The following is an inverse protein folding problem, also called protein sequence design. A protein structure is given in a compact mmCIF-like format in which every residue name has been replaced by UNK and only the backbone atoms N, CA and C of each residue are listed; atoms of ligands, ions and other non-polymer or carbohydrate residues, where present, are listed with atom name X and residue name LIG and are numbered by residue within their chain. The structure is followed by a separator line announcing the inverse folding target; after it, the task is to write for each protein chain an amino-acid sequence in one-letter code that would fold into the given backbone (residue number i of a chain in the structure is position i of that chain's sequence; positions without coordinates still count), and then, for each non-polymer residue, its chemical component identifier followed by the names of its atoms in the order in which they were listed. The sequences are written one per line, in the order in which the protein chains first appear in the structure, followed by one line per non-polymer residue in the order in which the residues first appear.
data_IF_061206051742
#
_entry.id   IF_061206051742
#
_cell.length_a   1.000
_cell.length_b   1.000
_cell.length_c   1.000
_cell.angle_alpha   90.00
_cell.angle_beta   90.00
_cell.angle_gamma   90.00
#
_symmetry.space_group_name_H-M   'P 1'
#
loop_
_entity.id
_entity.type
_entity.pdbx_description
1 polymer ?
#
# COMPACT_ATOMS: atom_id res chain seq x y z
N UNK A 1 -11.07 1.55 -9.13
CA UNK A 1 -10.36 1.20 -8.69
C UNK A 1 -9.84 0.04 -8.70
N UNK A 2 -8.56 -0.78 -8.61
CA UNK A 2 -7.96 -1.69 -8.88
C UNK A 2 -7.17 -2.32 -7.42
N UNK A 3 -6.82 -3.47 -7.08
CA UNK A 3 -5.94 -3.69 -6.38
C UNK A 3 -4.83 -4.00 -6.61
N UNK A 4 -3.75 -3.81 -5.81
CA UNK A 4 -2.67 -4.10 -6.10
C UNK A 4 -1.54 -5.31 -5.53
N UNK A 5 -1.44 -6.10 -6.59
CA UNK A 5 -0.68 -7.41 -5.72
C UNK A 5 0.96 -7.43 -5.88
N UNK A 6 1.64 -7.74 -5.03
CA UNK A 6 3.07 -7.85 -4.98
C UNK A 6 3.71 -8.80 -4.33
N UNK A 7 4.63 -9.54 -4.84
CA UNK A 7 5.28 -11.12 -4.62
C UNK A 7 6.30 -10.68 -3.06
N UNK A 8 5.89 -11.54 -2.27
CA UNK A 8 6.69 -11.96 -1.19
C UNK A 8 8.04 -12.25 -1.03
N UNK A 9 8.81 -11.14 -0.50
CA UNK A 9 9.77 -11.93 -0.06
C UNK A 9 10.56 -13.13 0.81
N UNK A 10 9.59 -13.53 0.93
CA UNK A 10 9.43 -14.88 1.97
C UNK A 10 9.01 -16.26 1.15
N UNK A 11 7.94 -15.91 0.60
CA UNK A 11 7.53 -17.58 0.07
C UNK A 11 7.64 -16.73 -1.27
N UNK A 12 7.54 -15.71 -2.16
CA UNK A 12 7.11 -15.66 -3.48
C UNK A 12 5.74 -15.86 -4.10
N UNK A 13 4.96 -16.06 -3.29
CA UNK A 13 3.35 -15.61 -3.13
C UNK A 13 3.05 -14.76 -3.63
N UNK A 14 2.27 -14.07 -4.35
CA UNK A 14 1.81 -12.76 -4.54
C UNK A 14 0.61 -12.43 -3.28
N UNK A 15 0.90 -11.47 -2.96
CA UNK A 15 0.22 -10.73 -1.39
C UNK A 15 -0.13 -9.33 -2.00
N UNK A 16 -1.04 -8.77 -1.17
CA UNK A 16 -1.79 -7.81 -1.08
C UNK A 16 -1.34 -7.27 0.28
N UNK A 17 -1.17 -6.06 0.92
CA UNK A 17 -0.69 -5.27 1.95
C UNK A 17 -2.40 -5.62 2.58
N UNK A 18 -2.10 -5.46 3.94
CA UNK A 18 -3.45 -5.08 4.60
C UNK A 18 -3.25 -4.70 6.05
N UNK A 19 -3.80 -3.64 5.75
CA UNK A 19 -4.23 -3.07 7.44
C UNK A 19 -5.23 -3.84 8.65
N UNK A 20 -4.94 -5.01 9.11
CA UNK A 20 -5.24 -5.65 9.62
C UNK A 20 -6.30 -5.01 10.83
N UNK A 21 -5.86 -3.67 11.30
CA UNK A 21 -6.17 -3.19 12.74
C UNK A 21 -5.95 -1.35 12.22
N UNK A 22 -6.48 -0.27 12.58
CA UNK A 22 -5.95 0.95 12.55
C UNK A 22 -4.64 0.88 13.61
N UNK A 23 -4.02 2.14 13.46
CA UNK A 23 -2.60 2.07 14.47
C UNK A 23 -3.91 2.40 15.51
N UNK A 24 -3.28 2.55 17.15
CA UNK A 24 -3.00 2.66 18.34
C UNK A 24 -2.67 4.22 18.88
N UNK A 25 -2.83 5.42 18.19
CA UNK A 25 -2.13 6.30 19.21
C UNK A 25 -2.47 6.43 20.36
N UNK A 26 -1.70 6.51 21.45
CA UNK A 26 -2.24 7.19 23.36
C UNK A 26 -1.09 7.50 23.53
N UNK A 27 -0.70 7.40 24.84
CA UNK A 27 0.51 8.55 26.02
C UNK A 27 0.99 7.17 27.23
N UNK A 28 2.14 7.45 26.73
CA UNK A 28 2.89 7.22 28.22
C UNK A 28 3.12 8.31 29.09
N UNK A 29 2.34 8.23 30.57
CA UNK A 29 2.48 9.19 30.91
C UNK A 29 3.53 9.33 32.68
N UNK A 30 4.12 9.97 32.34
CA UNK A 30 5.19 10.31 33.91
C UNK A 30 5.11 9.47 35.00
N UNK A 31 3.73 10.04 35.29
CA UNK A 31 3.31 10.20 37.09
C UNK A 31 1.78 9.07 37.03
N UNK A 32 1.15 8.56 36.17
CA UNK A 32 0.00 8.13 35.85
C UNK A 32 -0.25 7.27 35.22
N UNK A 33 -1.10 6.38 34.64
CA UNK A 33 -1.31 4.92 33.45
C UNK A 33 -2.50 6.37 32.92
N UNK A 34 -2.36 6.68 31.84
CA UNK A 34 -3.76 7.32 30.66
C UNK A 34 -4.06 6.25 29.55
N UNK A 35 -5.13 5.34 29.88
CA UNK A 35 -5.70 4.29 29.14
C UNK A 35 -6.26 5.28 28.01
N UNK A 36 -6.20 6.43 27.18
CA UNK A 36 -7.02 7.31 26.17
C UNK A 36 -5.82 7.00 24.80
N UNK A 37 -6.60 6.02 24.23
CA UNK A 37 -6.05 6.16 22.65
C UNK A 37 -7.47 6.14 21.63
N UNK A 38 -6.31 6.58 20.45
CA UNK A 38 -7.38 6.75 19.21
C UNK A 38 -6.74 5.81 18.33
N UNK A 39 -7.61 5.43 17.47
CA UNK A 39 -7.39 4.81 15.90
C UNK A 39 -7.04 5.83 14.62
N UNK A 40 -6.26 5.13 14.91
CA UNK A 40 -5.39 6.33 13.16
C UNK A 40 -5.11 5.74 12.40
N UNK A 41 -6.20 5.27 11.26
CA UNK A 41 -6.17 4.82 9.70
C UNK A 41 -4.97 5.15 8.95
N UNK A 42 -3.74 4.22 8.67
CA UNK A 42 -2.91 4.19 7.67
C UNK A 42 -3.11 4.97 5.90
N UNK A 43 -2.64 6.19 5.78
CA UNK A 43 -2.50 6.44 3.88
C UNK A 43 -1.87 4.79 3.72
N UNK A 44 -2.52 4.82 2.20
CA UNK A 44 -1.97 3.85 1.09
C UNK A 44 -0.55 3.76 1.08
N UNK A 45 0.32 4.73 0.62
CA UNK A 45 1.83 4.81 0.79
C UNK A 45 2.03 4.68 1.79
N UNK A 46 1.74 4.83 2.74
CA UNK A 46 2.08 4.66 4.48
C UNK A 46 2.37 3.49 4.74
N UNK A 47 1.17 2.33 4.48
CA UNK A 47 0.97 0.77 4.76
C UNK A 47 1.96 0.48 3.79
N UNK A 48 2.48 0.57 2.46
CA UNK A 48 3.13 0.48 1.53
C UNK A 48 4.40 0.53 2.42
N UNK A 49 5.10 1.41 2.16
CA UNK A 49 6.59 2.01 3.10
C UNK A 49 6.61 0.90 3.76
N UNK A 50 5.31 0.53 4.99
CA UNK A 50 5.79 -0.40 6.19
C UNK A 50 6.19 -1.80 5.56
N UNK A 51 5.77 -2.24 3.95
CA UNK A 51 6.13 -3.94 3.29
C UNK A 51 7.30 -3.70 3.08
N UNK A 52 8.46 -2.42 3.32
CA UNK A 52 9.71 -2.59 2.64
C UNK A 52 10.25 -3.80 3.51
N UNK A 53 11.12 -4.91 2.52
CA UNK A 53 11.77 -6.10 3.26
C UNK A 53 10.52 -7.29 3.34
N UNK A 54 9.47 -6.98 3.46
CA UNK A 54 8.37 -8.42 3.03
C UNK A 54 7.77 -8.38 1.48
N UNK A 55 8.10 -7.18 1.07
CA UNK A 55 7.69 -7.34 -0.48
C UNK A 55 9.06 -7.35 -1.65
N UNK A 56 9.11 -8.21 -2.70
CA UNK A 56 10.35 -8.36 -3.21
C UNK A 56 10.90 -6.69 -3.86
N UNK A 57 10.28 -5.86 -4.05
CA UNK A 57 10.48 -4.56 -4.70
C UNK A 57 10.28 -3.19 -3.33
N UNK A 58 11.23 -2.32 -3.66
CA UNK A 58 10.97 -0.82 -2.97
C UNK A 58 10.00 -0.27 -3.29
N UNK A 59 9.07 -0.20 -2.10
CA UNK A 59 8.24 0.97 -2.08
C UNK A 59 8.06 1.85 -2.23
N UNK A 60 9.13 3.18 -2.62
CA UNK A 60 8.95 3.79 -3.47
C UNK A 60 9.36 4.62 -5.00
N UNK A 61 9.84 2.98 -5.20
CA UNK A 61 9.49 2.91 -7.14
C UNK A 61 8.61 2.81 -7.42
N UNK A 62 7.40 2.02 -6.41
CA UNK A 62 6.18 1.61 -6.96
C UNK A 62 5.39 2.83 -6.85
N UNK A 63 5.39 3.79 -5.85
CA UNK A 63 5.18 4.48 -5.54
C UNK A 63 5.61 5.97 -6.81
N UNK A 64 6.98 5.95 -6.49
CA UNK A 64 6.93 7.14 -7.79
C UNK A 64 6.50 6.99 -9.15
N UNK A 65 6.29 5.59 -9.58
CA UNK A 65 5.44 5.21 -10.77
C UNK A 65 3.83 5.74 -10.87
N UNK A 66 3.10 5.01 -9.44
CA UNK A 66 1.79 5.57 -9.79
C UNK A 66 1.31 6.44 -9.71
N UNK A 67 2.15 7.86 -8.88
CA UNK A 67 2.17 9.38 -8.87
C UNK A 67 2.65 10.06 -10.45
N UNK A 68 3.46 9.32 -11.18
CA UNK A 68 3.61 9.63 -12.39
C UNK A 68 2.42 9.38 -13.60
N UNK A 69 1.54 8.28 -13.29
CA UNK A 69 0.26 7.68 -13.75
C UNK A 69 -1.13 8.50 -12.92
N UNK A 70 -0.52 9.39 -11.87
CA UNK A 70 -2.09 10.16 -11.31
C UNK A 70 -2.84 9.04 -11.01
N UNK A 71 -2.46 8.06 -10.26
CA UNK A 71 -2.57 6.84 -9.49
C UNK A 71 -2.27 6.89 -7.92
N UNK A 72 -3.10 7.21 -7.42
CA UNK A 72 -3.19 7.44 -5.78
C UNK A 72 -3.54 5.57 -5.22
N UNK A 73 -2.56 5.63 -4.08
CA UNK A 73 -2.61 4.02 -3.08
C UNK A 73 -3.46 4.48 -2.10
N UNK A 74 -4.79 4.06 -1.79
CA UNK A 74 -5.69 4.07 -1.05
C UNK A 74 -6.00 3.05 0.04
N UNK A 75 -6.62 2.67 1.21
CA UNK A 75 -6.58 1.58 2.16
C UNK A 75 -7.81 1.30 2.10
N UNK A 76 -8.60 0.25 1.50
CA UNK A 76 -10.02 0.04 1.22
C UNK A 76 -10.70 -0.02 2.57
N UNK A 77 -12.30 -0.49 2.95
CA UNK A 77 -12.93 -0.73 4.01
C UNK A 77 -12.36 -1.80 5.03
N UNK A 78 -12.08 -2.89 4.30
CA UNK A 78 -11.66 -4.31 4.72
C UNK A 78 -10.04 -4.24 4.59
N UNK A 79 -9.48 -2.84 4.80
CA UNK A 79 -7.83 -2.87 5.16
C UNK A 79 -6.88 -2.95 3.91
N UNK A 80 -7.40 -3.64 2.59
CA UNK A 80 -6.69 -4.15 1.16
C UNK A 80 -6.20 -2.66 0.97
N UNK A 81 -4.77 -2.80 0.52
CA UNK A 81 -4.07 -1.55 -0.66
C UNK A 81 -4.74 -1.77 -1.80
N UNK A 82 -5.39 -0.79 -2.11
CA UNK A 82 -5.66 -0.40 -3.65
C UNK A 82 -5.48 0.54 -4.25
N UNK A 83 -5.36 0.81 -5.74
CA UNK A 83 -4.59 1.84 -6.61
C UNK A 83 -6.49 2.62 -7.22
N UNK A 84 -6.25 3.68 -7.12
CA UNK A 84 -7.48 4.66 -7.59
C UNK A 84 -6.69 5.36 -8.88
N UNK A 85 -7.05 5.10 -10.08
CA UNK A 85 -6.60 6.14 -10.94
C UNK A 85 -7.82 7.01 -11.10
N UNK A 86 -7.39 8.21 -11.62
CA UNK A 86 -8.10 9.94 -11.98
C UNK A 86 -9.16 8.95 -13.09
N UNK A 87 -9.92 9.40 -13.32
CA UNK A 87 -11.33 8.64 -14.18
C UNK A 87 -10.64 9.26 -16.18
N UNK A 88 -9.13 9.94 -16.44
CA UNK A 88 -8.87 9.86 -17.57
C UNK A 88 -7.78 9.52 -17.90
N UNK A 89 -6.85 8.60 -17.23
CA UNK A 89 -6.22 8.20 -17.45
C UNK A 89 -6.26 6.12 -17.68
N UNK A 90 -5.83 5.83 -18.71
CA UNK A 90 -5.24 3.98 -18.90
C UNK A 90 -5.22 3.75 -18.20
N UNK A 91 -5.78 2.48 -17.57
CA UNK A 91 -5.46 1.80 -16.06
C UNK A 91 -4.27 0.93 -16.19
N UNK A 92 -4.36 0.40 -18.54
CA UNK A 92 -3.85 -0.47 -19.45
C UNK A 92 -2.02 0.04 -19.26
N UNK A 93 -2.13 1.52 -19.13
CA UNK A 93 -1.24 1.75 -19.40
C UNK A 93 0.21 1.48 -18.17
N UNK A 94 -0.95 1.99 -16.89
CA UNK A 94 -0.49 1.79 -15.77
C UNK A 94 0.54 0.64 -15.76
N UNK A 95 -0.16 -0.31 -15.68
CA UNK A 95 0.07 -2.11 -15.69
C UNK A 95 1.32 -2.41 -16.29
N UNK A 96 1.47 -2.02 -17.52
CA UNK A 96 2.49 -1.81 -18.64
C UNK A 96 4.02 -1.47 -17.92
N UNK A 97 3.52 -0.23 -17.33
CA UNK A 97 4.91 0.58 -16.73
C UNK A 97 5.25 -0.29 -15.64
N UNK A 98 4.17 -0.91 -14.93
CA UNK A 98 4.95 -1.50 -13.44
C UNK A 98 5.09 -2.54 -14.09
N UNK A 99 4.77 -3.92 -14.88
CA UNK A 99 5.43 -4.90 -15.53
C UNK A 99 6.87 -4.63 -16.38
N UNK A 100 7.22 -3.40 -16.86
CA UNK A 100 8.57 -2.77 -17.74
C UNK A 100 9.16 -2.81 -16.35
N UNK A 101 8.64 -2.31 -15.48
CA UNK A 101 10.00 -2.00 -14.17
C UNK A 101 10.18 -3.05 -13.26
N UNK A 102 9.11 -4.13 -13.22
CA UNK A 102 9.33 -4.61 -12.17
C UNK A 102 8.78 -6.32 -12.18
N UNK A 103 8.52 -6.26 -13.80
CA UNK A 103 8.28 -7.75 -14.26
C UNK A 103 7.15 -8.15 -13.48
N UNK A 104 7.01 -9.69 -13.22
CA UNK A 104 5.79 -10.23 -12.15
C UNK A 104 6.10 -9.75 -10.78
N UNK A 105 6.78 -8.87 -10.09
CA UNK A 105 6.70 -8.56 -8.81
C UNK A 105 5.84 -7.28 -8.40
N UNK A 106 5.20 -6.94 -9.46
CA UNK A 106 3.85 -6.09 -9.14
C UNK A 106 2.66 -6.17 -9.90
N UNK A 107 1.68 -6.27 -9.57
CA UNK A 107 0.58 -6.54 -10.65
C UNK A 107 -0.64 -6.11 -9.98
N UNK A 108 -2.10 -5.23 -11.31
CA UNK A 108 -2.87 -5.02 -11.24
C UNK A 108 -4.14 -5.83 -11.40
N UNK A 109 -4.77 -5.74 -10.15
CA UNK A 109 -6.57 -6.58 -10.91
C UNK A 109 -7.14 -5.30 -10.94
N UNK A 110 -7.80 -5.04 -12.49
CA UNK A 110 -8.70 -4.56 -12.87
C UNK A 110 -10.47 -4.75 -12.41
#
# INVERSE_FOLDING_TARGET
MARIWFRCAAVHDPVCPVLVRPALIGWDAKFRQIDLAIEAPLRGEELLRRMKGWITVDPEEVIRILREFGAELTVSKDGRLEVSLENTKDPSSLQRALQERFGREVDLEL
#
